data_IF_151090965953
#
_entry.id   IF_151090965953
#
_cell.length_a   1.000
_cell.length_b   1.000
_cell.length_c   1.000
_cell.angle_alpha   90.00
_cell.angle_beta   90.00
_cell.angle_gamma   90.00
#
_symmetry.space_group_name_H-M   'P 1'
#
loop_
_entity.id
_entity.type
_entity.pdbx_description
1 polymer ?
#
# COMPACT_ATOMS: atom_id res chain seq x y z
N UNK A 1 -15.95 -7.02 -0.28
CA UNK A 1 -16.30 -6.91 0.89
C UNK A 1 -17.12 -6.01 1.10
N UNK A 2 -18.35 -5.52 1.83
CA UNK A 2 -18.59 -4.06 2.54
C UNK A 2 -17.84 -3.64 3.44
N UNK A 3 -17.77 -2.02 2.97
CA UNK A 3 -17.04 -1.53 3.61
C UNK A 3 -17.03 -1.39 5.50
N UNK A 4 -18.48 -1.56 5.78
CA UNK A 4 -18.75 -1.74 6.75
C UNK A 4 -18.34 -3.40 7.75
N UNK A 5 -18.18 -3.87 6.81
CA UNK A 5 -17.42 -5.39 7.50
C UNK A 5 -16.18 -5.51 7.46
N UNK A 6 -15.40 -4.59 6.36
CA UNK A 6 -14.28 -4.28 6.25
C UNK A 6 -13.69 -3.17 7.92
N UNK A 7 -14.52 -2.01 7.77
CA UNK A 7 -14.44 -1.45 9.26
C UNK A 7 -14.26 -1.97 10.59
N UNK A 8 -15.37 -2.76 10.45
CA UNK A 8 -15.29 -4.06 12.03
C UNK A 8 -14.13 -4.57 11.90
N UNK A 9 -13.45 -5.24 10.87
CA UNK A 9 -11.85 -6.04 11.08
C UNK A 9 -10.99 -5.23 11.61
N UNK A 10 -10.74 -3.96 10.96
CA UNK A 10 -9.96 -2.81 10.69
C UNK A 10 -10.14 -2.98 12.27
N UNK A 11 -11.19 -2.24 12.94
CA UNK A 11 -11.61 -2.00 14.37
C UNK A 11 -10.51 -3.02 15.42
N UNK A 12 -11.10 -4.57 14.97
CA UNK A 12 -10.31 -5.74 16.06
C UNK A 12 -8.54 -5.45 16.17
N UNK A 13 -8.56 -5.50 14.61
CA UNK A 13 -6.66 -5.14 14.56
C UNK A 13 -5.84 -3.47 15.31
N UNK A 14 -6.55 -3.11 14.80
CA UNK A 14 -6.17 -1.37 14.94
C UNK A 14 -6.92 -0.97 16.69
N UNK A 15 -6.47 -1.60 17.60
CA UNK A 15 -7.79 -1.42 19.05
C UNK A 15 -6.82 0.48 19.61
N UNK A 16 -5.82 0.49 19.32
CA UNK A 16 -5.59 2.09 19.55
C UNK A 16 -6.11 3.18 18.60
N UNK A 17 -7.32 2.92 17.27
CA UNK A 17 -7.45 4.09 16.41
C UNK A 17 -6.41 4.57 15.92
N UNK A 18 -5.55 3.83 15.58
CA UNK A 18 -4.09 4.75 14.90
C UNK A 18 -4.70 5.24 13.74
N UNK A 19 -3.86 6.27 12.63
CA UNK A 19 -4.14 6.39 11.73
C UNK A 19 -4.09 5.75 10.54
N UNK A 20 -4.84 5.31 9.93
CA UNK A 20 -4.73 4.82 8.71
C UNK A 20 -4.90 5.86 7.12
N UNK A 21 -4.12 5.18 6.15
CA UNK A 21 -3.42 6.30 5.37
C UNK A 21 -4.60 4.86 4.19
N UNK A 22 -5.28 5.61 3.52
CA UNK A 22 -6.32 5.09 2.33
C UNK A 22 -6.19 5.71 0.91
N UNK A 23 -6.20 4.97 -0.44
CA UNK A 23 -6.65 5.57 -1.41
C UNK A 23 -7.07 7.14 -1.65
N UNK A 24 -6.60 7.99 -1.87
CA UNK A 24 -7.30 8.56 -2.36
C UNK A 24 -8.01 9.06 -3.41
N UNK A 25 -7.87 7.76 -4.14
CA UNK A 25 -8.63 7.85 -5.49
C UNK A 25 -10.23 7.55 -5.21
N UNK A 26 -11.04 7.08 -3.92
CA UNK A 26 -12.10 6.91 -3.56
C UNK A 26 -12.42 7.90 -2.51
N UNK A 27 -12.82 8.75 -2.38
CA UNK A 27 -13.11 9.80 -1.35
C UNK A 27 -14.66 9.73 -0.38
N UNK A 28 -14.98 9.05 -1.26
CA UNK A 28 -16.23 8.88 -0.97
C UNK A 28 -16.35 7.67 0.53
N UNK A 29 -15.66 6.48 0.07
CA UNK A 29 -15.40 5.30 0.72
C UNK A 29 -14.54 5.46 1.98
N UNK A 30 -13.50 6.62 1.58
CA UNK A 30 -12.75 6.99 2.84
C UNK A 30 -14.07 7.96 4.25
N UNK A 31 -14.86 8.97 3.54
CA UNK A 31 -15.93 9.38 4.38
C UNK A 31 -17.01 8.23 4.83
N UNK A 32 -17.39 7.31 4.41
CA UNK A 32 -17.99 6.20 4.73
C UNK A 32 -17.34 5.04 6.06
N UNK A 33 -16.10 5.12 5.56
CA UNK A 33 -15.75 4.66 7.11
C UNK A 33 -14.76 5.51 7.98
N UNK A 34 -14.40 6.66 7.92
CA UNK A 34 -14.67 7.27 8.93
C UNK A 34 -16.14 7.44 9.71
N UNK A 35 -17.24 7.64 9.06
CA UNK A 35 -18.56 7.43 10.04
C UNK A 35 -18.48 6.04 10.56
N UNK A 36 -17.40 5.05 10.18
CA UNK A 36 -17.95 3.93 11.31
C UNK A 36 -16.65 4.22 12.07
N UNK A 37 -16.30 4.98 12.66
CA UNK A 37 -15.29 5.61 13.65
C UNK A 37 -13.73 5.23 13.55
N UNK A 38 -13.65 5.05 12.04
CA UNK A 38 -12.09 5.16 12.47
C UNK A 38 -11.35 6.17 11.68
N UNK A 39 -10.09 6.59 11.71
CA UNK A 39 -9.13 8.05 11.94
C UNK A 39 -8.61 7.28 10.46
N UNK A 40 -9.23 8.08 9.54
CA UNK A 40 -8.57 7.44 8.08
C UNK A 40 -8.22 8.84 7.61
N UNK A 41 -7.15 8.96 6.73
CA UNK A 41 -6.42 10.13 5.84
C UNK A 41 -6.08 9.71 4.19
N UNK A 42 -6.80 10.64 3.47
CA UNK A 42 -6.27 10.09 2.13
C UNK A 42 -4.56 9.85 1.63
N UNK A 43 -4.19 9.12 1.15
CA UNK A 43 -2.73 9.55 0.64
C UNK A 43 -2.30 10.44 -0.39
N UNK A 44 -1.40 11.39 0.10
CA UNK A 44 -0.55 12.50 -1.25
C UNK A 44 -0.03 12.40 -1.63
N UNK A 45 -0.40 11.21 -3.10
CA UNK A 45 0.29 10.87 -4.28
C UNK A 45 0.48 11.86 -5.28
N UNK A 46 1.87 11.71 -5.66
CA UNK A 46 2.16 12.83 -6.73
C UNK A 46 2.48 11.68 -8.34
N UNK A 47 2.74 12.11 -9.70
CA UNK A 47 2.59 11.53 -10.50
C UNK A 47 4.05 10.02 -10.75
N UNK A 48 4.84 10.51 -9.96
CA UNK A 48 5.96 9.51 -9.70
C UNK A 48 6.08 9.00 -8.64
N UNK A 49 4.95 9.22 -7.66
CA UNK A 49 4.31 8.38 -6.23
C UNK A 49 4.79 6.74 -6.24
N UNK A 50 4.56 6.43 -7.06
CA UNK A 50 4.55 4.76 -7.34
C UNK A 50 5.94 4.36 -7.62
N UNK A 51 6.92 4.92 -8.61
CA UNK A 51 8.30 4.49 -9.07
C UNK A 51 8.55 4.95 -7.52
N UNK A 52 8.94 5.84 -7.45
CA UNK A 52 9.83 6.58 -6.15
C UNK A 52 9.81 5.80 -4.81
N UNK A 53 7.99 4.99 -4.65
CA UNK A 53 7.82 4.17 -3.37
C UNK A 53 8.09 3.37 -3.20
N UNK A 54 8.79 2.34 -4.66
CA UNK A 54 8.87 1.10 -5.24
C UNK A 54 10.09 1.05 -4.90
N UNK A 55 11.14 2.01 -5.54
CA UNK A 55 12.81 1.86 -5.14
C UNK A 55 12.93 2.21 -3.64
N UNK A 56 11.80 2.33 -2.87
CA UNK A 56 12.07 3.22 -1.15
C UNK A 56 12.19 1.88 -0.59
N UNK A 57 11.28 1.31 -0.91
CA UNK A 57 10.84 -0.12 -0.63
C UNK A 57 12.08 -1.41 -0.97
N UNK A 58 12.43 -1.35 -2.28
CA UNK A 58 13.56 -1.85 -3.19
C UNK A 58 15.20 -1.82 -2.12
N UNK A 59 15.28 -0.69 -1.67
CA UNK A 59 16.41 0.18 -0.90
C UNK A 59 16.40 -0.32 0.61
N UNK A 60 15.52 -0.53 1.16
CA UNK A 60 14.92 -0.87 2.02
C UNK A 60 15.83 -2.25 2.44
N UNK A 61 16.90 -2.53 3.82
CA UNK A 61 17.73 -3.65 4.57
C UNK A 61 16.70 -4.90 4.29
N UNK A 62 15.62 -4.71 4.29
CA UNK A 62 14.81 -6.03 5.04
C UNK A 62 13.03 -5.80 4.73
N UNK A 63 12.53 -6.42 4.20
CA UNK A 63 10.71 -6.49 4.06
C UNK A 63 10.60 -7.73 4.61
N UNK A 64 10.08 -7.61 5.82
CA UNK A 64 9.71 -9.07 6.52
C UNK A 64 7.93 -9.62 6.65
N UNK A 65 8.06 -10.08 6.01
CA UNK A 65 6.87 -10.98 5.68
C UNK A 65 6.34 -12.38 6.40
N UNK A 66 5.77 -12.54 7.33
CA UNK A 66 5.34 -13.72 7.64
C UNK A 66 3.96 -13.97 7.01
N UNK A 67 3.95 -15.50 5.73
CA UNK A 67 2.97 -15.85 5.29
C UNK A 67 2.24 -16.89 5.62
N UNK A 68 2.22 -17.01 7.13
CA UNK A 68 0.81 -17.80 7.75
C UNK A 68 0.21 -16.68 8.07
N UNK A 69 0.71 -15.63 8.19
CA UNK A 69 -0.50 -14.08 8.84
C UNK A 69 -0.75 -13.48 8.08
N UNK A 70 -0.07 -13.03 6.85
CA UNK A 70 -0.23 -12.19 5.41
C UNK A 70 -0.06 -12.91 4.18
N UNK A 71 -0.96 -14.06 4.02
CA UNK A 71 -0.71 -14.86 3.07
C UNK A 71 -0.67 -14.33 1.84
N UNK A 72 -1.87 -13.08 1.71
CA UNK A 72 -1.72 -12.58 0.08
C UNK A 72 -0.54 -11.40 0.24
N UNK A 73 -0.22 -10.78 1.01
CA UNK A 73 1.00 -9.90 1.05
C UNK A 73 2.14 -10.71 0.98
N UNK A 74 2.45 -12.06 1.46
CA UNK A 74 3.62 -12.48 0.76
C UNK A 74 3.31 -13.02 -1.02
N UNK A 75 2.61 -13.68 -0.78
CA UNK A 75 2.06 -13.99 -3.05
C UNK A 75 2.33 -12.45 -3.71
N UNK A 76 1.98 -11.34 -2.81
CA UNK A 76 2.01 -10.44 -3.31
C UNK A 76 4.00 -9.78 -4.28
N UNK A 77 4.12 -9.70 -2.51
CA UNK A 77 5.35 -9.24 -2.83
C UNK A 77 6.64 -10.52 -3.44
N UNK A 78 6.49 -11.44 -3.38
CA UNK A 78 7.19 -12.50 -4.41
C UNK A 78 6.99 -12.49 -5.32
N UNK A 79 5.99 -12.23 -5.85
CA UNK A 79 5.64 -12.97 -7.16
C UNK A 79 5.55 -11.37 -7.78
N UNK A 80 5.98 -9.83 -7.60
CA UNK A 80 5.96 -8.74 -7.91
C UNK A 80 6.87 -8.55 -9.21
N UNK A 81 6.81 -8.50 -10.50
CA UNK A 81 8.05 -8.79 -11.89
C UNK A 81 7.14 -7.55 -12.33
N UNK A 82 8.62 -7.14 -13.18
CA UNK A 82 8.42 -6.08 -14.39
C UNK A 82 7.76 -6.97 -15.36
N UNK A 83 6.79 -6.34 -15.80
CA UNK A 83 6.23 -6.78 -17.33
C UNK A 83 6.92 -6.85 -18.52
N UNK A 84 7.51 -8.58 -18.98
CA UNK A 84 8.17 -8.05 -20.25
C UNK A 84 7.16 -7.59 -21.39
N UNK A 85 8.07 -6.96 -22.47
CA UNK A 85 7.27 -6.75 -24.08
C UNK A 85 7.14 -7.90 -24.75
N UNK A 86 6.66 -7.50 -25.68
CA UNK A 86 6.61 -8.88 -27.33
C UNK A 86 7.74 -9.11 -27.79
N UNK A 87 8.59 -8.44 -27.01
CA UNK A 87 10.48 -8.66 -27.44
C UNK A 87 11.38 -9.21 -26.40
N UNK A 88 10.79 -9.46 -25.51
CA UNK A 88 10.96 -9.57 -24.03
C UNK A 88 11.84 -8.73 -23.27
N UNK A 89 12.17 -7.52 -23.35
CA UNK A 89 12.25 -6.37 -22.95
C UNK A 89 11.24 -5.62 -21.44
N UNK A 90 12.07 -5.21 -20.18
CA UNK A 90 10.85 -4.90 -19.06
C UNK A 90 10.62 -4.03 -19.75
N UNK A 91 9.37 -3.31 -19.41
CA UNK A 91 8.78 -2.52 -19.43
C UNK A 91 9.06 -1.39 -18.40
N UNK A 92 9.30 0.03 -19.04
CA UNK A 92 9.72 1.04 -17.52
C UNK A 92 8.55 1.26 -16.73
N UNK A 93 7.61 0.72 -17.06
CA UNK A 93 6.43 0.47 -15.93
C UNK A 93 5.86 -0.32 -15.15
N UNK A 94 5.60 0.32 -13.58
CA UNK A 94 5.34 -1.22 -13.06
C UNK A 94 3.83 -1.60 -13.31
N UNK A 95 4.36 -2.76 -13.57
CA UNK A 95 2.64 -3.48 -13.57
C UNK A 95 1.46 -3.29 -12.70
N UNK A 96 0.38 -2.49 -13.12
CA UNK A 96 -1.05 -2.50 -12.32
C UNK A 96 -1.49 -3.84 -12.27
N UNK A 97 -1.10 -4.61 -11.45
CA UNK A 97 -1.40 -6.26 -11.51
C UNK A 97 -1.03 -6.85 -10.16
N UNK A 98 -1.68 -7.14 -9.11
CA UNK A 98 -1.33 -8.26 -7.65
C UNK A 98 -0.63 -7.08 -6.82
N UNK A 99 -0.92 -5.67 -6.94
CA UNK A 99 -0.20 -5.14 -6.44
C UNK A 99 -0.90 -4.44 -5.43
N UNK A 100 -1.90 -5.11 -4.53
CA UNK A 100 -3.01 -4.54 -3.98
C UNK A 100 -2.11 -3.63 -2.26
N UNK A 101 -1.35 -5.02 -2.01
CA UNK A 101 -0.73 -5.27 -0.59
C UNK A 101 0.84 -4.26 -0.60
N UNK A 102 0.56 -4.11 -1.82
CA UNK A 102 2.34 -3.36 -2.06
C UNK A 102 1.93 -1.84 -1.91
N UNK A 103 0.56 -1.82 -2.36
CA UNK A 103 0.46 -0.20 -2.49
C UNK A 103 0.11 0.51 -1.27
N UNK A 104 -1.02 -0.36 -0.55
CA UNK A 104 -1.09 -0.33 0.62
C UNK A 104 0.06 -0.25 1.66
N UNK A 105 1.26 -0.79 1.39
CA UNK A 105 2.56 -0.47 2.33
C UNK A 105 2.82 0.84 1.93
N UNK A 106 3.22 1.12 0.33
CA UNK A 106 3.42 2.18 0.19
C UNK A 106 2.65 2.92 1.07
N UNK A 107 1.74 3.41 0.55
CA UNK A 107 0.80 4.45 1.54
C UNK A 107 0.67 4.82 2.50
N UNK A 108 1.01 3.15 3.72
CA UNK A 108 1.01 3.78 4.71
C UNK A 108 2.65 4.07 5.29
N UNK A 109 3.36 4.25 4.95
CA UNK A 109 4.92 4.64 4.45
C UNK A 109 5.51 6.05 3.52
N UNK A 110 4.34 6.56 3.83
CA UNK A 110 4.57 8.14 2.93
C UNK A 110 4.98 8.59 3.56
N UNK A 111 5.09 8.67 5.11
CA UNK A 111 5.46 9.76 5.94
C UNK A 111 6.75 9.56 6.43
N UNK A 112 7.48 7.89 5.95
CA UNK A 112 8.74 7.34 6.35
C UNK A 112 9.67 8.23 5.42
N UNK A 113 8.94 7.83 3.86
CA UNK A 113 9.68 8.00 2.77
C UNK A 113 10.06 10.01 2.50
N UNK A 114 9.25 10.75 3.09
CA UNK A 114 9.42 12.26 3.06
C UNK A 114 10.13 12.53 4.13
N UNK A 115 10.68 12.15 5.24
CA UNK A 115 11.62 12.13 6.03
C UNK A 115 12.64 11.83 6.25
N UNK A 116 13.46 10.47 4.71
CA UNK A 116 14.53 10.49 4.48
C UNK A 116 15.63 11.46 3.93
N UNK A 117 16.25 12.39 4.87
CA UNK A 117 17.24 13.06 4.52
C UNK A 117 18.54 12.28 4.22
N UNK A 118 18.62 12.15 3.27
CA UNK A 118 19.85 11.48 2.26
C UNK A 118 20.91 12.54 3.00
N UNK A 119 22.03 11.60 4.11
CA UNK A 119 23.02 12.43 4.52
C UNK A 119 24.21 12.14 3.59
#
# INVERSE_FOLDING_TARGET
MSNRKAAQLIQKENKSNKIIICDSAEPKSIAEVAEYGLRVIGAKKGPDSVEYGIKWLQDLEAIIIDPVRCPNTAREFYGYELVKDANGEFKAKFPDKNNHSIDAVRYSREDDMRNVRVR
#
